data_IF_523054725731
#
_entry.id   IF_523054725731
#
_cell.length_a   1.000
_cell.length_b   1.000
_cell.length_c   1.000
_cell.angle_alpha   90.00
_cell.angle_beta   90.00
_cell.angle_gamma   90.00
#
_symmetry.space_group_name_H-M   'P 1'
#
loop_
_entity.id
_entity.type
_entity.pdbx_description
1 polymer ?
#
# COMPACT_ATOMS: atom_id res chain seq x y z
N UNK A 1 41.93 -1.61 1.38
CA UNK A 1 40.69 -2.73 1.40
C UNK A 1 39.76 -2.36 1.24
N UNK A 2 38.77 -1.90 0.39
CA UNK A 2 37.06 -0.99 0.59
C UNK A 2 36.34 -2.98 0.85
N UNK A 3 35.73 -2.73 2.07
CA UNK A 3 34.79 -3.63 2.29
C UNK A 3 33.39 -3.43 1.81
N UNK A 4 32.93 -3.94 0.77
CA UNK A 4 31.79 -4.29 0.06
C UNK A 4 30.96 -4.27 1.02
N UNK A 5 30.03 -3.39 1.36
CA UNK A 5 28.90 -3.63 2.17
C UNK A 5 27.74 -4.92 1.83
N UNK A 6 28.15 -6.20 1.82
CA UNK A 6 27.11 -7.04 1.26
C UNK A 6 25.85 -6.44 1.73
N UNK A 7 25.09 -6.58 1.08
CA UNK A 7 23.07 -6.19 1.42
C UNK A 7 23.13 -7.33 2.69
N UNK A 8 22.76 -7.02 3.66
CA UNK A 8 22.26 -7.48 4.89
C UNK A 8 20.94 -8.33 3.95
N UNK A 9 21.50 -9.89 4.17
CA UNK A 9 19.93 -10.42 3.46
C UNK A 9 18.59 -9.97 4.38
N UNK A 10 17.66 -9.30 3.50
CA UNK A 10 16.26 -8.91 4.24
C UNK A 10 16.00 -9.96 5.22
N UNK A 11 15.62 -9.92 6.65
CA UNK A 11 15.13 -10.54 7.49
C UNK A 11 13.70 -10.79 6.36
N UNK A 12 13.36 -11.98 6.08
CA UNK A 12 12.48 -12.36 5.60
C UNK A 12 10.81 -12.71 6.61
N UNK A 13 9.66 -11.83 6.64
CA UNK A 13 8.84 -12.32 7.47
C UNK A 13 8.05 -13.38 7.32
N UNK A 14 7.53 -14.54 8.45
CA UNK A 14 6.85 -15.76 8.24
C UNK A 14 5.70 -15.21 8.21
N UNK A 15 4.72 -15.54 6.81
CA UNK A 15 3.68 -15.46 6.99
C UNK A 15 2.89 -16.59 6.10
N UNK A 16 1.43 -16.82 6.59
CA UNK A 16 0.87 -17.94 6.01
C UNK A 16 -0.38 -17.94 5.91
N UNK A 17 -0.61 -19.27 5.03
CA UNK A 17 -2.68 -18.70 4.37
C UNK A 17 -3.26 -18.41 5.39
N UNK A 18 -2.98 -18.52 6.36
CA UNK A 18 -4.12 -18.70 7.63
C UNK A 18 -3.66 -17.59 8.49
N UNK A 19 -4.32 -17.02 9.55
CA UNK A 19 -3.84 -15.74 10.48
C UNK A 19 -4.61 -16.74 11.72
N UNK A 20 -4.37 -15.97 13.04
CA UNK A 20 -5.57 -15.94 13.94
C UNK A 20 -6.17 -14.67 14.46
N UNK A 21 -7.66 -14.85 14.57
CA UNK A 21 -8.31 -13.83 14.83
C UNK A 21 -8.57 -13.05 16.20
N UNK A 22 -9.09 -12.05 16.38
CA UNK A 22 -9.29 -11.84 18.15
C UNK A 22 -9.28 -12.86 19.24
N UNK A 23 -9.97 -13.82 18.65
CA UNK A 23 -10.45 -14.80 19.44
C UNK A 23 -9.68 -15.99 19.45
N UNK A 24 -8.15 -15.73 19.16
CA UNK A 24 -7.41 -16.92 18.68
C UNK A 24 -7.78 -17.88 17.57
N UNK A 25 -9.12 -17.83 16.56
CA UNK A 25 -9.88 -18.58 16.07
C UNK A 25 -8.54 -18.77 14.61
N UNK A 26 -8.15 -19.70 14.37
CA UNK A 26 -7.29 -20.10 13.10
C UNK A 26 -8.49 -19.91 11.71
N UNK A 27 -8.14 -18.35 11.01
CA UNK A 27 -9.08 -18.21 10.12
C UNK A 27 -8.13 -18.41 8.37
N UNK A 28 -9.19 -18.45 7.72
CA UNK A 28 -8.03 -18.68 6.22
C UNK A 28 -7.90 -17.50 5.40
N UNK A 29 -6.97 -16.75 5.21
CA UNK A 29 -6.71 -15.78 4.29
C UNK A 29 -6.72 -15.69 2.91
N UNK A 30 -7.51 -15.14 1.94
CA UNK A 30 -7.92 -14.96 0.79
C UNK A 30 -9.82 -15.47 0.80
N UNK A 31 -9.97 -15.55 2.06
CA UNK A 31 -11.41 -15.48 1.98
C UNK A 31 -12.43 -14.64 1.04
N UNK A 32 -14.04 -14.83 0.95
CA UNK A 32 -15.09 -13.86 1.07
C UNK A 32 -15.26 -12.77 1.18
N UNK A 33 -14.91 -13.04 3.16
CA UNK A 33 -15.41 -11.92 3.70
C UNK A 33 -14.10 -11.27 4.28
N UNK A 34 -12.66 -11.07 3.51
CA UNK A 34 -12.02 -10.49 3.40
C UNK A 34 -11.74 -9.06 3.32
N UNK A 35 -12.93 -8.58 1.97
CA UNK A 35 -13.56 -6.96 1.85
C UNK A 35 -14.05 -6.89 3.47
N UNK A 36 -14.51 -7.16 4.17
CA UNK A 36 -15.37 -6.99 5.86
C UNK A 36 -14.11 -6.65 6.53
N UNK A 37 -13.53 -8.34 7.04
CA UNK A 37 -12.42 -8.50 7.94
C UNK A 37 -11.47 -7.96 7.93
N UNK A 38 -10.40 -7.71 6.56
CA UNK A 38 -9.28 -7.12 6.45
C UNK A 38 -8.91 -5.67 7.15
N UNK A 39 -9.86 -4.70 7.21
CA UNK A 39 -9.44 -3.67 7.77
C UNK A 39 -9.62 -3.25 9.35
N UNK A 40 -10.41 -4.37 9.99
CA UNK A 40 -10.21 -4.61 11.54
C UNK A 40 -8.86 -5.82 11.65
N UNK A 41 -8.69 -6.35 10.91
CA UNK A 41 -7.35 -7.27 10.95
C UNK A 41 -6.01 -6.60 10.75
N UNK A 42 -6.07 -5.50 9.83
CA UNK A 42 -4.55 -4.72 9.95
C UNK A 42 -4.54 -3.60 10.71
N UNK A 43 -5.78 -2.79 11.53
CA UNK A 43 -5.75 -1.81 12.34
C UNK A 43 -5.40 -2.85 13.91
N UNK A 44 -6.20 -3.68 14.36
CA UNK A 44 -6.37 -5.13 15.04
C UNK A 44 -4.08 -4.58 15.10
N UNK A 45 -3.50 -5.64 14.56
CA UNK A 45 -2.69 -6.37 14.32
C UNK A 45 -1.39 -4.99 14.51
N UNK A 46 -1.77 -3.86 14.31
CA UNK A 46 -1.04 -2.66 14.56
C UNK A 46 -1.40 -2.06 15.96
N UNK A 47 -2.71 -2.01 16.27
CA UNK A 47 -2.87 -1.03 17.69
C UNK A 47 -2.98 -2.31 18.87
N UNK A 48 -2.82 -3.35 18.87
CA UNK A 48 -2.32 -4.20 20.08
C UNK A 48 -0.53 -4.26 19.58
N UNK A 49 0.00 -3.67 19.27
CA UNK A 49 1.52 -3.84 19.66
C UNK A 49 1.46 -2.79 21.11
N UNK A 50 2.27 -4.05 22.01
CA UNK A 50 2.47 -2.90 23.31
C UNK A 50 2.91 -1.66 23.18
N UNK A 51 2.45 -0.41 23.70
CA UNK A 51 2.54 1.03 23.69
C UNK A 51 2.29 1.90 22.21
N UNK A 52 1.44 1.08 21.66
CA UNK A 52 0.62 2.13 20.66
C UNK A 52 -0.80 2.25 20.97
N UNK A 53 -1.12 1.08 21.84
CA UNK A 53 -2.77 1.71 22.53
C UNK A 53 -2.75 2.60 23.24
N UNK A 54 -1.45 2.67 23.96
CA UNK A 54 -1.87 3.67 24.93
C UNK A 54 -1.17 5.08 24.52
N UNK A 55 -0.77 5.16 23.26
CA UNK A 55 -0.49 6.55 23.05
C UNK A 55 -1.32 7.05 21.97
N UNK A 56 -1.76 8.13 22.28
CA UNK A 56 -2.65 8.72 21.45
C UNK A 56 -1.94 9.70 20.17
N UNK A 57 -0.82 10.25 20.66
CA UNK A 57 -0.06 10.69 19.59
C UNK A 57 0.17 10.00 18.41
N UNK A 58 0.74 8.84 18.81
CA UNK A 58 1.62 8.05 17.55
C UNK A 58 0.06 7.21 16.87
N UNK A 59 -1.32 6.98 17.64
CA UNK A 59 -2.00 6.59 16.86
C UNK A 59 -2.97 7.38 15.84
N UNK A 60 -2.44 8.82 16.16
CA UNK A 60 -2.88 9.77 15.68
C UNK A 60 -2.08 9.79 13.86
N UNK A 61 -0.66 9.78 14.24
CA UNK A 61 0.40 9.55 13.20
C UNK A 61 -0.25 8.36 12.31
N UNK A 62 -0.19 7.10 13.11
CA UNK A 62 -0.71 6.21 12.00
C UNK A 62 -1.49 6.60 10.93
N UNK A 63 -2.84 6.85 11.50
CA UNK A 63 -4.67 7.41 10.92
C UNK A 63 -3.39 8.41 9.72
N UNK A 64 -2.84 9.52 10.17
CA UNK A 64 -2.14 10.25 9.44
C UNK A 64 -1.85 9.41 7.96
N UNK A 65 -0.70 8.44 8.25
CA UNK A 65 0.20 7.75 7.54
C UNK A 65 -1.04 6.95 6.54
N UNK A 66 -1.77 6.54 7.17
CA UNK A 66 -3.06 5.51 6.45
C UNK A 66 -3.49 6.79 5.35
N UNK A 67 -4.43 7.30 5.57
CA UNK A 67 -5.10 8.45 4.95
C UNK A 67 -4.11 9.29 3.98
N UNK A 68 -2.71 9.57 4.09
CA UNK A 68 -1.94 10.21 3.25
C UNK A 68 -1.44 8.92 1.99
N UNK A 69 -1.61 7.90 3.03
CA UNK A 69 -1.09 6.48 2.17
C UNK A 69 -1.99 6.42 0.88
N UNK A 70 -3.38 6.39 0.64
CA UNK A 70 -4.31 5.97 0.24
C UNK A 70 -4.78 7.39 -0.50
N UNK A 71 -4.38 8.80 -0.25
CA UNK A 71 -4.41 9.66 -1.06
C UNK A 71 -3.23 9.88 -2.18
N UNK A 72 -2.29 8.85 -1.97
CA UNK A 72 -1.35 9.10 -3.25
C UNK A 72 -0.22 10.17 -2.36
N UNK A 73 0.12 10.97 -1.26
CA UNK A 73 0.55 11.89 -0.64
C UNK A 73 1.67 11.62 -0.19
N UNK A 74 2.66 10.42 -0.92
CA UNK A 74 3.63 9.99 -0.41
C UNK A 74 4.63 10.42 0.60
N UNK A 75 5.20 11.64 0.44
CA UNK A 75 6.14 12.29 0.97
C UNK A 75 5.31 12.59 2.95
N UNK A 76 4.25 12.68 2.91
CA UNK A 76 3.41 13.27 4.05
C UNK A 76 3.59 11.94 4.79
N UNK A 77 2.79 10.66 4.20
CA UNK A 77 2.71 9.15 4.37
C UNK A 77 3.86 8.65 4.96
N UNK A 78 5.38 9.32 4.61
CA UNK A 78 6.15 8.51 4.50
C UNK A 78 7.38 9.12 6.24
N UNK A 79 6.88 10.70 6.26
CA UNK A 79 7.60 11.19 6.95
C UNK A 79 6.06 11.02 8.12
N UNK A 80 5.25 10.45 8.55
CA UNK A 80 4.21 9.94 9.48
C UNK A 80 4.71 8.48 9.77
N UNK A 81 5.17 7.73 8.80
CA UNK A 81 5.46 6.05 9.13
C UNK A 81 7.02 6.52 9.28
N UNK A 82 8.12 7.47 9.02
CA UNK A 82 9.00 7.24 9.67
C UNK A 82 9.11 8.02 11.42
N UNK A 83 8.16 9.01 11.73
CA UNK A 83 8.20 9.32 13.10
C UNK A 83 7.37 8.24 13.74
N UNK A 84 6.21 7.41 13.30
CA UNK A 84 5.46 6.58 14.24
C UNK A 84 7.04 5.58 14.48
N UNK A 85 7.97 4.99 13.58
CA UNK A 85 8.85 4.01 13.49
C UNK A 85 9.98 4.58 14.76
N UNK A 86 10.34 5.73 15.08
CA UNK A 86 10.95 6.52 15.72
C UNK A 86 10.64 6.61 17.60
N UNK A 87 9.51 5.85 17.38
CA UNK A 87 8.52 6.43 18.76
C UNK A 87 8.57 4.43 19.35
N UNK A 88 8.23 3.83 18.08
CA UNK A 88 7.83 2.36 17.86
C UNK A 88 8.17 1.81 16.90
N UNK A 89 9.45 0.97 17.01
CA UNK A 89 9.86 0.39 16.53
C UNK A 89 9.68 -1.04 16.16
N UNK A 90 8.50 -1.14 16.96
CA UNK A 90 8.18 -3.05 16.87
C UNK A 90 7.23 -2.80 15.84
N UNK A 91 6.88 -1.42 14.90
CA UNK A 91 5.73 -0.99 13.58
C UNK A 91 6.29 -1.46 12.38
N UNK A 92 7.82 -1.63 12.41
CA UNK A 92 8.60 -1.93 11.59
C UNK A 92 7.96 -2.95 10.72
N UNK A 93 7.37 -4.37 10.81
CA UNK A 93 7.07 -5.24 9.91
C UNK A 93 5.79 -4.64 9.34
N UNK A 94 4.95 -3.81 9.68
CA UNK A 94 3.66 -3.80 9.27
C UNK A 94 4.24 -2.18 8.04
N UNK A 95 5.42 -1.51 8.63
CA UNK A 95 4.90 -0.67 8.01
C UNK A 95 6.51 -0.19 6.77
N UNK A 96 7.47 -1.05 6.23
CA UNK A 96 8.36 -1.59 5.50
C UNK A 96 7.96 -1.55 4.16
N UNK A 97 6.99 -1.60 3.95
CA UNK A 97 6.13 -2.04 2.30
C UNK A 97 5.75 -0.54 2.14
N UNK A 98 4.86 -0.41 2.75
CA UNK A 98 4.37 1.35 3.05
C UNK A 98 5.50 2.23 2.35
N UNK A 99 6.34 2.11 3.30
CA UNK A 99 8.12 3.18 3.45
C UNK A 99 8.48 2.86 1.64
N UNK A 100 8.57 1.71 1.41
CA UNK A 100 9.02 1.68 0.43
C UNK A 100 8.68 2.17 -0.71
N UNK A 101 7.21 1.84 -0.84
CA UNK A 101 6.58 2.11 -2.00
C UNK A 101 6.40 3.74 -2.36
N UNK A 102 6.46 4.65 -0.71
CA UNK A 102 6.65 6.04 -0.58
C UNK A 102 8.16 6.29 -1.56
N UNK A 103 8.77 5.93 -1.06
CA UNK A 103 10.24 6.15 -1.34
C UNK A 103 10.45 5.89 -3.13
N UNK A 104 9.96 4.60 -3.81
CA UNK A 104 10.33 4.17 -5.04
C UNK A 104 9.26 5.60 -5.70
N UNK A 105 7.89 5.81 -5.21
CA UNK A 105 7.44 6.46 -5.91
C UNK A 105 8.25 7.64 -6.04
N UNK A 106 8.58 8.39 -4.93
CA UNK A 106 9.14 9.79 -4.63
C UNK A 106 10.31 9.72 -5.40
N UNK A 107 11.21 8.40 -5.85
CA UNK A 107 12.67 8.71 -6.61
C UNK A 107 12.15 8.56 -7.92
N UNK A 108 10.89 8.83 -8.37
CA UNK A 108 10.76 8.67 -9.76
C UNK A 108 10.34 10.48 -10.30
N UNK A 109 11.07 11.03 -11.08
CA UNK A 109 11.14 12.37 -11.38
C UNK A 109 10.03 12.23 -12.77
N UNK A 110 9.10 13.53 -11.98
CA UNK A 110 8.02 13.80 -12.96
C UNK A 110 8.01 14.55 -14.28
N UNK A 111 7.42 14.25 -15.51
CA UNK A 111 7.45 14.43 -16.44
C UNK A 111 7.02 15.85 -16.39
N UNK A 112 7.39 16.93 -17.77
CA UNK A 112 6.67 18.21 -18.00
C UNK A 112 4.96 18.10 -17.52
N UNK A 113 4.29 16.96 -18.29
CA UNK A 113 3.01 17.25 -18.18
C UNK A 113 2.53 16.47 -17.03
N UNK A 114 3.19 16.00 -16.13
CA UNK A 114 3.26 15.57 -14.89
C UNK A 114 3.24 17.13 -13.76
N UNK A 115 4.38 17.23 -13.76
CA UNK A 115 4.55 18.69 -13.07
C UNK A 115 3.32 19.62 -13.35
N UNK A 116 2.54 20.11 -14.61
CA UNK A 116 1.84 20.51 -14.88
C UNK A 116 0.24 20.39 -14.22
N UNK A 117 0.12 18.54 -14.16
CA UNK A 117 -0.85 18.17 -13.40
C UNK A 117 -0.88 18.48 -12.45
N UNK A 118 0.25 18.47 -11.61
CA UNK A 118 0.35 18.72 -9.77
C UNK A 118 -0.08 20.28 -9.89
N UNK A 119 0.63 21.30 -10.19
CA UNK A 119 0.47 22.29 -10.39
C UNK A 119 -1.70 22.53 -11.07
N UNK A 120 -2.01 21.95 -11.05
CA UNK A 120 -3.40 21.96 -11.82
C UNK A 120 -4.06 20.99 -10.71
N UNK A 121 -3.13 19.79 -9.90
CA UNK A 121 -4.23 19.82 -8.88
C UNK A 121 -4.05 20.53 -7.44
N UNK A 122 -2.79 21.30 -7.21
CA UNK A 122 -2.57 22.27 -5.98
C UNK A 122 -3.72 22.76 -6.25
N UNK A 123 -4.44 24.00 -7.45
CA UNK A 123 -5.18 24.67 -7.65
C UNK A 123 -6.41 23.95 -7.27
N UNK A 124 -6.84 22.81 -7.21
CA UNK A 124 -7.78 21.78 -7.31
C UNK A 124 -8.26 21.90 -6.11
N UNK A 125 -7.51 21.79 -5.24
CA UNK A 125 -7.46 21.53 -4.30
C UNK A 125 -7.68 22.84 -2.84
N UNK A 126 -6.85 24.14 -3.44
CA UNK A 126 -7.11 25.44 -2.83
C UNK A 126 -8.63 25.96 -3.30
N UNK A 127 -9.25 25.13 -4.39
CA UNK A 127 -10.42 25.53 -4.20
C UNK A 127 -11.89 25.23 -3.25
N UNK A 128 -12.46 25.96 -3.25
CA UNK A 128 -13.49 26.03 -1.92
C UNK A 128 -14.43 24.81 -2.73
N UNK A 129 -15.06 23.79 -2.07
CA UNK A 129 -15.85 22.49 -2.57
C UNK A 129 -16.85 23.00 -3.31
N UNK A 130 -17.40 24.64 -3.32
CA UNK A 130 -18.48 24.58 -4.09
C UNK A 130 -18.08 25.45 -5.76
N UNK A 131 -16.99 25.14 -5.80
CA UNK A 131 -15.91 25.94 -6.92
C UNK A 131 -15.43 25.12 -7.57
N UNK A 132 -15.03 23.86 -6.68
CA UNK A 132 -14.27 22.31 -7.77
C UNK A 132 -15.32 21.89 -8.84
N UNK A 133 -16.76 22.60 -9.03
CA UNK A 133 -17.60 22.10 -10.00
C UNK A 133 -17.48 23.11 -11.55
N UNK A 134 -16.94 24.32 -11.26
CA UNK A 134 -15.86 25.45 -12.28
C UNK A 134 -14.48 24.81 -13.19
N UNK A 135 -14.05 23.63 -12.29
CA UNK A 135 -12.74 22.46 -13.08
C UNK A 135 -13.09 21.46 -13.46
N UNK A 136 -14.28 21.88 -14.98
CA UNK A 136 -14.89 21.01 -15.73
C UNK A 136 -14.00 19.83 -16.34
N UNK A 137 -14.04 18.46 -16.91
CA UNK A 137 -12.63 18.06 -17.29
C UNK A 137 -11.49 17.27 -16.68
N UNK A 138 -11.49 17.93 -15.34
CA UNK A 138 -10.99 17.61 -13.84
C UNK A 138 -10.70 16.33 -13.90
N UNK A 139 -9.76 15.18 -14.40
CA UNK A 139 -9.63 14.02 -14.19
C UNK A 139 -9.02 13.66 -13.17
N UNK A 140 -9.43 13.07 -12.09
CA UNK A 140 -8.05 12.60 -11.36
C UNK A 140 -7.07 11.64 -11.36
N UNK A 141 -5.92 11.88 -10.93
CA UNK A 141 -4.77 10.77 -11.32
C UNK A 141 -3.85 10.93 -9.95
N UNK A 142 -3.87 9.77 -10.25
CA UNK A 142 -2.67 9.30 -8.90
C UNK A 142 -1.23 8.49 -9.25
N UNK A 143 -0.45 8.65 -8.85
CA UNK A 143 0.84 8.19 -8.84
C UNK A 143 0.75 7.01 -8.31
N UNK A 144 1.01 5.99 -9.32
CA UNK A 144 0.86 4.35 -9.27
C UNK A 144 1.96 3.89 -8.53
N UNK A 145 1.52 2.94 -7.46
CA UNK A 145 2.64 2.46 -6.53
C UNK A 145 3.65 1.76 -7.01
N UNK A 146 3.80 0.99 -8.29
CA UNK A 146 5.02 0.54 -8.86
C UNK A 146 5.66 1.04 -9.55
N UNK A 147 5.24 1.93 -10.43
CA UNK A 147 6.62 2.31 -11.41
C UNK A 147 6.51 4.40 -11.12
N UNK A 148 5.60 4.70 -10.14
CA UNK A 148 5.62 6.31 -9.91
C UNK A 148 4.94 7.57 -10.86
N UNK A 149 4.30 6.90 -11.80
CA UNK A 149 3.62 7.30 -12.49
C UNK A 149 2.45 8.27 -12.97
N UNK A 150 1.62 8.90 -13.06
CA UNK A 150 0.47 9.06 -12.89
C UNK A 150 -0.32 8.36 -13.59
N UNK A 151 -1.21 7.68 -12.90
CA UNK A 151 -2.91 6.98 -13.84
C UNK A 151 -3.72 7.87 -13.41
N UNK A 152 -5.45 7.12 -14.18
CA UNK A 152 -6.57 7.68 -13.46
C UNK A 152 -6.96 6.91 -12.31
N UNK A 153 -7.45 7.80 -11.66
CA UNK A 153 -7.54 6.71 -10.28
C UNK A 153 -8.34 5.67 -10.33
N UNK A 154 -8.23 4.91 -9.90
CA UNK A 154 -8.97 3.20 -10.03
C UNK A 154 -9.41 3.27 -8.78
N UNK A 155 -10.77 3.02 -8.17
CA UNK A 155 -10.62 2.51 -6.84
C UNK A 155 -10.61 1.16 -6.46
N UNK A 156 -9.38 1.01 -5.38
CA UNK A 156 -9.04 -0.03 -4.91
C UNK A 156 -9.74 -1.52 -4.28
N UNK A 157 -11.02 -0.49 -3.66
CA UNK A 157 -12.07 -1.73 -3.17
C UNK A 157 -13.48 -2.06 -4.21
N UNK A 158 -13.38 -1.73 -5.46
CA UNK A 158 -14.48 -2.15 -6.55
C UNK A 158 -13.74 -3.19 -7.12
N UNK A 159 -14.88 -4.65 -6.46
CA UNK A 159 -14.23 -5.72 -7.28
C UNK A 159 -14.39 -5.54 -8.54
N UNK A 160 -13.09 -5.50 -9.54
CA UNK A 160 -12.78 -5.53 -11.15
C UNK A 160 -13.09 -7.39 -10.93
N UNK A 161 -14.61 -7.78 -11.54
CA UNK A 161 -14.55 -9.13 -11.47
C UNK A 161 -13.84 -9.63 -12.78
N UNK A 162 -13.00 -9.81 -13.10
CA UNK A 162 -12.24 -10.40 -14.62
C UNK A 162 -10.51 -9.96 -13.90
N UNK A 163 -9.70 -11.16 -13.86
CA UNK A 163 -8.13 -10.79 -13.40
C UNK A 163 -7.88 -10.21 -15.16
N UNK A 164 -8.37 -10.22 -15.99
CA UNK A 164 -7.93 -9.53 -17.32
C UNK A 164 -8.26 -8.27 -17.93
N UNK A 165 -9.08 -7.30 -17.08
CA UNK A 165 -9.02 -6.02 -17.63
C UNK A 165 -8.11 -5.24 -17.06
N UNK A 166 -8.15 -4.46 -18.50
CA UNK A 166 -7.45 -3.76 -18.61
C UNK A 166 -7.64 -1.96 -17.94
N UNK A 167 -8.60 -2.62 -17.58
CA UNK A 167 -9.50 -1.28 -16.42
C UNK A 167 -9.11 -1.51 -15.06
N UNK A 168 -8.18 -2.10 -14.39
CA UNK A 168 -7.54 -1.98 -13.43
C UNK A 168 -6.13 -2.27 -13.47
N UNK A 169 -5.32 -1.80 -14.62
CA UNK A 169 -3.79 -1.56 -14.80
C UNK A 169 -3.42 -0.36 -15.13
N UNK A 170 -2.32 0.09 -14.40
CA UNK A 170 -1.22 1.17 -14.41
C UNK A 170 -1.55 1.42 -16.12
N UNK A 171 -1.78 2.67 -16.85
CA UNK A 171 -1.83 3.29 -18.00
C UNK A 171 -0.15 3.18 -18.27
N UNK A 172 0.92 3.69 -17.45
CA UNK A 172 2.10 3.73 -17.76
C UNK A 172 2.69 2.41 -17.88
N UNK A 173 2.82 1.28 -16.89
CA UNK A 173 3.12 0.16 -16.70
C UNK A 173 2.61 -1.59 -16.80
N UNK A 174 1.29 -1.02 -16.78
CA UNK A 174 0.47 -2.02 -16.91
C UNK A 174 -0.08 -3.17 -15.63
N UNK A 175 0.72 -3.42 -14.90
CA UNK A 175 0.77 -3.71 -13.79
C UNK A 175 -0.62 -3.07 -13.15
N UNK A 176 -1.82 -4.70 -12.50
CA UNK A 176 -2.36 -4.42 -11.70
C UNK A 176 -3.01 -3.54 -10.12
N UNK A 177 -3.84 -3.61 -9.74
CA UNK A 177 -4.47 -2.54 -8.58
C UNK A 177 -3.42 -1.20 -8.30
N UNK A 178 -3.05 0.21 -9.19
CA UNK A 178 -1.91 0.31 -8.99
C UNK A 178 -2.17 1.75 -8.04
N UNK A 179 -3.41 1.83 -7.66
CA UNK A 179 -3.69 2.76 -6.01
C UNK A 179 -2.77 2.54 -5.21
N UNK A 180 -2.51 3.26 -4.18
CA UNK A 180 -1.84 2.62 -3.15
C UNK A 180 -3.15 2.51 -2.12
N UNK A 181 -3.52 1.43 -1.35
CA UNK A 181 -4.23 0.87 -0.52
C UNK A 181 -3.48 0.30 1.05
N UNK A 182 -3.63 1.09 1.91
CA UNK A 182 -3.61 1.17 3.59
C UNK A 182 -4.28 -0.48 3.65
N UNK A 183 -4.73 -1.08 3.55
CA UNK A 183 -5.75 -2.36 3.50
C UNK A 183 -5.41 -3.42 2.55
N UNK A 184 -5.13 -3.08 1.41
CA UNK A 184 -4.27 -3.88 0.50
C UNK A 184 -3.03 -4.43 0.52
N UNK A 185 -2.42 -3.01 0.68
CA UNK A 185 -1.04 -2.69 0.56
C UNK A 185 -0.39 -3.06 2.11
N UNK A 186 -1.17 -3.81 3.17
CA UNK A 186 -0.70 -4.26 4.73
C UNK A 186 -0.17 -6.03 4.15
N UNK A 187 0.57 -6.64 5.19
CA UNK A 187 1.13 -7.65 4.93
C UNK A 187 0.05 -8.67 4.80
N UNK A 188 -1.12 -8.82 5.68
CA UNK A 188 -2.39 -9.55 5.38
C UNK A 188 -3.31 -8.63 3.73
N UNK A 189 -3.11 -7.76 3.56
CA UNK A 189 -3.77 -7.60 2.09
C UNK A 189 -3.12 -8.00 1.21
N UNK A 190 -1.66 -7.96 1.14
CA UNK A 190 -0.45 -8.72 0.42
C UNK A 190 -0.58 -10.53 -0.09
N UNK A 191 -1.14 -10.65 1.59
CA UNK A 191 -0.92 -12.24 1.58
C UNK A 191 -1.99 -13.01 1.11
N UNK A 192 -3.27 -12.36 1.01
CA UNK A 192 -4.85 -11.94 0.58
C UNK A 192 -4.40 -12.44 -1.27
N UNK A 193 -3.52 -11.17 -1.96
CA UNK A 193 -4.06 -11.58 -3.28
C UNK A 193 -2.52 -12.48 -3.42
N UNK A 194 -1.10 -13.02 -2.57
CA UNK A 194 -0.62 -13.93 -3.09
C UNK A 194 -1.68 -15.10 -3.14
N UNK A 195 -2.48 -15.62 -2.05
CA UNK A 195 -2.63 -17.03 -1.55
C UNK A 195 -3.86 -17.10 -2.84
N UNK A 196 -4.52 -16.14 -3.06
CA UNK A 196 -5.36 -16.12 -4.18
C UNK A 196 -5.31 -15.96 -5.99
N UNK A 197 -4.24 -15.94 -5.88
CA UNK A 197 -2.92 -15.67 -7.62
C UNK A 197 -4.19 -14.46 -7.98
N UNK A 198 -4.35 -13.25 -6.81
CA UNK A 198 -5.20 -11.91 -7.69
C UNK A 198 -4.78 -11.65 -8.98
N UNK A 199 -2.86 -11.67 -9.17
CA UNK A 199 -2.44 -10.50 -10.24
C UNK A 199 -1.85 -11.77 -11.21
N UNK A 200 -2.15 -11.20 -12.17
CA UNK A 200 -1.09 -11.72 -13.48
C UNK A 200 -0.10 -12.02 -14.01
N UNK A 201 0.65 -10.87 -12.83
CA UNK A 201 2.10 -10.48 -13.14
C UNK A 201 2.76 -11.13 -11.96
N UNK A 202 3.62 -12.33 -12.85
CA UNK A 202 4.83 -13.00 -11.77
C UNK A 202 5.53 -12.25 -11.09
N UNK A 203 6.12 -10.56 -11.25
CA UNK A 203 6.45 -9.47 -10.39
C UNK A 203 6.21 -9.49 -9.35
N UNK A 204 4.67 -9.30 -8.74
CA UNK A 204 4.19 -9.26 -7.44
C UNK A 204 4.40 -10.74 -6.47
N UNK A 205 4.31 -11.61 -6.88
CA UNK A 205 4.55 -12.80 -6.24
C UNK A 205 6.28 -13.19 -5.90
N UNK A 206 6.94 -12.61 -6.76
CA UNK A 206 8.47 -12.44 -6.56
C UNK A 206 8.71 -11.60 -5.78
N UNK A 207 8.01 -10.24 -5.50
CA UNK A 207 8.47 -9.38 -4.81
C UNK A 207 8.15 -9.41 -3.20
N UNK A 208 6.54 -10.46 -3.20
CA UNK A 208 6.35 -11.09 -2.15
C UNK A 208 7.20 -12.14 -1.50
N UNK A 209 7.40 -12.77 -2.35
CA UNK A 209 8.22 -14.24 -1.48
C UNK A 209 9.80 -13.70 -1.43
N UNK A 210 10.79 -12.58 -2.17
CA UNK A 210 11.50 -11.57 -1.41
C UNK A 210 11.32 -10.90 -0.17
N UNK A 211 10.01 -10.61 0.51
CA UNK A 211 9.55 -9.39 1.40
C UNK A 211 9.38 -10.30 2.49
N UNK A 212 8.54 -11.70 2.33
CA UNK A 212 8.07 -12.78 2.95
C UNK A 212 8.59 -14.02 3.16
N UNK A 213 8.44 -14.81 4.22
CA UNK A 213 8.17 -16.19 3.74
C UNK A 213 7.02 -17.10 4.13
N UNK A 214 6.15 -16.59 2.89
CA UNK A 214 5.16 -17.86 2.88
C UNK A 214 5.00 -19.06 2.85
N UNK A 215 4.11 -19.71 3.60
CA UNK A 215 3.62 -21.19 3.74
C UNK A 215 2.42 -21.20 3.54
N UNK A 216 2.00 -22.04 2.92
CA UNK A 216 3.24 -23.09 1.60
C UNK A 216 3.28 -21.78 0.89
N UNK A 217 4.20 -22.26 -0.46
CA UNK A 217 4.53 -21.63 -1.42
C UNK A 217 3.41 -21.66 -2.01
N UNK A 218 2.43 -20.61 -3.06
CA UNK A 218 1.86 -20.83 -4.27
C UNK A 218 2.76 -21.38 -5.29
N UNK A 219 1.87 -21.98 -5.78
CA UNK A 219 2.27 -22.85 -6.87
C UNK A 219 1.71 -22.07 -8.44
N UNK A 220 2.58 -20.62 -8.73
CA UNK A 220 2.09 -19.54 -10.09
C UNK A 220 2.53 -20.62 -10.80
N UNK A 221 1.36 -20.67 -12.00
CA UNK A 221 1.94 -21.07 -13.22
C UNK A 221 2.23 -20.18 -14.44
#
# INVERSE_FOLDING_TARGET
>A
MNQVNRPQKALRRSISEHYLDSEGNKQIRGSSTDFETLPIRVSGAILDIPGVEQNKELREWIGYAAVYYDTGEYEKALHYLTQSLMIEPALEPYFFYYMRVCKGVLAVPLRRDEVLYEAKLVRYYALPKWLKWTMLGFEFRLRCKWCGRYTPYIDPNVPTFGFSTSANSCMSCGRMYPMPSWMWDSPDGRAYSYYRMSFSDEKFYKEFERDYDPKPLCQHK
#
